data_IF_612582658080
#
_entry.id   IF_612582658080
#
_cell.length_a   1.000
_cell.length_b   1.000
_cell.length_c   1.000
_cell.angle_alpha   90.00
_cell.angle_beta   90.00
_cell.angle_gamma   90.00
#
_symmetry.space_group_name_H-M   'P 1'
#
loop_
_entity.id
_entity.type
_entity.pdbx_description
1 polymer ?
#
# COMPACT_ATOMS: atom_id res chain seq x y z
N UNK A 1 -22.60 17.14 17.79
CA UNK A 1 -20.92 16.90 18.69
C UNK A 1 -20.03 15.78 17.06
N UNK A 2 -19.76 16.07 16.43
CA UNK A 2 -19.16 15.19 15.30
C UNK A 2 -17.65 15.23 15.67
N UNK A 3 -17.46 13.65 16.44
CA UNK A 3 -16.45 12.85 17.18
C UNK A 3 -15.57 12.93 15.88
N UNK A 4 -14.57 13.40 15.97
CA UNK A 4 -13.31 13.04 14.75
C UNK A 4 -13.68 11.71 14.94
N UNK A 5 -14.17 10.96 14.18
CA UNK A 5 -14.14 9.82 14.01
C UNK A 5 -13.38 8.99 12.98
N UNK A 6 -13.20 7.11 13.47
CA UNK A 6 -12.22 6.99 12.96
C UNK A 6 -12.49 7.01 11.05
N UNK A 7 -11.49 7.64 10.42
CA UNK A 7 -11.68 7.83 9.29
C UNK A 7 -10.17 7.49 8.49
N UNK A 8 -10.07 7.59 7.05
CA UNK A 8 -9.07 6.97 6.79
C UNK A 8 -7.93 6.75 6.56
N UNK A 9 -7.59 7.85 7.52
CA UNK A 9 -5.91 7.79 8.54
C UNK A 9 -5.76 6.49 9.24
N UNK A 10 -6.98 6.44 10.37
CA UNK A 10 -7.04 5.45 11.01
C UNK A 10 -6.96 4.15 10.47
N UNK A 11 -7.85 3.99 9.68
CA UNK A 11 -8.21 2.47 8.95
C UNK A 11 -6.94 2.08 7.83
N UNK A 12 -5.86 3.36 7.63
CA UNK A 12 -5.25 2.92 6.83
C UNK A 12 -3.74 2.26 7.41
N UNK A 13 -3.68 2.78 8.79
CA UNK A 13 -2.68 3.09 9.77
C UNK A 13 -2.49 1.36 10.59
N UNK A 14 -4.33 0.80 10.70
CA UNK A 14 -4.61 -0.17 11.38
C UNK A 14 -4.23 -1.61 10.26
N UNK A 15 -4.41 -1.36 9.44
CA UNK A 15 -4.34 -2.57 7.77
C UNK A 15 -3.09 -2.32 7.78
N UNK A 16 -2.39 -1.39 7.65
CA UNK A 16 -0.83 -1.38 7.64
C UNK A 16 -0.58 -2.42 9.14
N UNK A 17 -0.48 -2.09 10.02
CA UNK A 17 -0.07 -3.00 11.45
C UNK A 17 -0.84 -4.54 11.85
N UNK A 18 -1.71 -4.58 11.05
CA UNK A 18 -2.77 -5.73 10.78
C UNK A 18 -1.55 -6.74 9.61
N UNK A 19 -1.09 -5.82 8.50
CA UNK A 19 -0.15 -6.91 7.83
C UNK A 19 1.14 -7.28 8.86
N UNK A 20 1.63 -5.84 9.21
CA UNK A 20 2.65 -6.65 10.07
C UNK A 20 2.78 -7.89 11.25
N UNK A 21 1.73 -7.77 11.88
CA UNK A 21 1.44 -8.75 12.55
C UNK A 21 0.76 -10.19 11.84
N UNK A 22 0.55 -10.29 11.23
CA UNK A 22 0.37 -11.21 10.01
C UNK A 22 1.81 -11.90 9.57
N UNK A 23 2.80 -11.14 9.28
CA UNK A 23 3.89 -11.49 8.76
C UNK A 23 4.30 -11.96 9.71
N UNK A 24 4.60 -11.05 11.01
CA UNK A 24 5.25 -11.67 12.21
C UNK A 24 4.79 -12.92 12.69
N UNK A 25 3.47 -13.32 12.94
CA UNK A 25 2.89 -14.60 13.12
C UNK A 25 3.49 -15.26 12.14
N UNK A 26 3.79 -15.12 10.82
CA UNK A 26 4.05 -16.41 9.85
C UNK A 26 5.57 -16.23 9.58
N UNK A 27 6.08 -15.77 10.85
CA UNK A 27 7.91 -16.40 11.03
C UNK A 27 8.80 -15.07 10.71
N UNK A 28 8.44 -13.78 10.19
CA UNK A 28 9.38 -12.83 10.34
C UNK A 28 9.97 -12.01 11.42
N UNK A 29 10.93 -11.74 11.64
CA UNK A 29 11.58 -11.32 12.81
C UNK A 29 10.93 -10.14 12.97
N UNK A 30 10.71 -9.70 13.78
CA UNK A 30 9.80 -8.26 14.12
C UNK A 30 10.78 -7.02 14.33
N UNK A 31 12.00 -7.66 14.67
CA UNK A 31 13.30 -6.70 14.52
C UNK A 31 13.80 -5.92 12.71
N UNK A 32 13.37 -6.89 12.00
CA UNK A 32 13.00 -6.57 10.52
C UNK A 32 11.80 -5.62 9.46
N UNK A 33 11.25 -5.26 10.58
CA UNK A 33 10.19 -3.96 9.96
C UNK A 33 10.74 -2.73 10.97
N UNK A 34 10.81 -1.81 9.95
CA UNK A 34 11.67 -0.69 10.18
C UNK A 34 10.72 0.70 10.46
N UNK A 35 9.53 0.53 9.79
CA UNK A 35 8.28 1.47 9.39
C UNK A 35 7.23 0.92 8.73
N UNK A 36 6.11 1.55 9.79
CA UNK A 36 4.64 1.46 9.39
C UNK A 36 4.05 2.79 9.12
N UNK A 37 3.43 2.74 7.90
CA UNK A 37 2.75 4.22 7.65
C UNK A 37 1.55 3.99 7.15
N UNK A 38 0.43 4.86 7.26
CA UNK A 38 -0.72 5.23 6.81
C UNK A 38 -0.94 6.31 6.38
N UNK A 39 -1.30 6.28 4.91
CA UNK A 39 -1.30 7.49 3.58
C UNK A 39 -2.94 7.69 3.40
N UNK A 40 -3.58 6.85 3.45
CA UNK A 40 -5.18 7.52 3.71
C UNK A 40 -5.92 7.34 2.28
N UNK A 41 -5.93 8.41 1.55
CA UNK A 41 -6.58 8.90 0.39
C UNK A 41 -5.25 9.66 -0.53
N UNK A 42 -4.15 10.23 0.52
CA UNK A 42 -3.48 11.48 0.16
C UNK A 42 -2.38 11.22 -1.30
N UNK A 43 -2.09 9.16 -1.63
CA UNK A 43 -1.66 9.23 -2.70
C UNK A 43 -2.96 7.69 -3.33
N UNK A 44 -3.51 8.50 -3.95
CA UNK A 44 -4.62 7.66 -4.93
C UNK A 44 -3.82 7.20 -6.72
N UNK A 45 -3.69 5.90 -6.42
CA UNK A 45 -2.74 5.08 -7.61
C UNK A 45 -3.78 5.37 -8.83
N UNK A 46 -5.35 5.16 -8.87
CA UNK A 46 -6.03 5.40 -10.07
C UNK A 46 -6.43 7.38 -9.22
N UNK A 47 -5.98 8.35 -10.26
CA UNK A 47 -6.60 9.70 -9.84
C UNK A 47 -8.03 9.76 -10.54
N UNK A 48 -7.94 9.14 -11.71
CA UNK A 48 -9.76 9.28 -12.59
C UNK A 48 -10.42 8.97 -11.75
N UNK A 49 -10.26 7.93 -10.99
CA UNK A 49 -11.29 7.05 -10.22
C UNK A 49 -11.23 6.84 -8.78
N UNK A 50 -11.38 7.94 -7.98
CA UNK A 50 -11.23 7.90 -6.23
C UNK A 50 -11.89 6.55 -5.63
N UNK A 51 -12.49 6.07 -5.84
CA UNK A 51 -13.66 5.18 -5.22
C UNK A 51 -13.23 3.99 -6.21
N UNK A 52 -12.19 3.44 -6.62
CA UNK A 52 -11.65 2.49 -7.97
C UNK A 52 -10.59 1.71 -6.49
N UNK A 53 -11.23 0.69 -6.25
CA UNK A 53 -10.75 -0.76 -5.32
C UNK A 53 -9.23 -0.95 -5.88
N UNK A 54 -8.53 -1.20 -6.64
CA UNK A 54 -6.78 -0.62 -6.35
C UNK A 54 -6.46 0.43 -5.82
N UNK A 55 -6.87 1.58 -5.51
CA UNK A 55 -6.87 2.60 -4.42
C UNK A 55 -6.61 1.97 -2.82
N UNK A 56 -7.02 0.81 -2.08
CA UNK A 56 -7.23 0.39 -1.38
C UNK A 56 -6.38 -0.97 -0.96
N UNK A 57 -4.86 -0.65 -1.29
CA UNK A 57 -3.80 -1.45 -1.63
C UNK A 57 -2.84 -1.47 -0.02
N UNK A 58 -1.97 -2.25 0.23
CA UNK A 58 -1.06 -2.60 1.34
C UNK A 58 0.47 -2.86 0.64
N UNK A 59 1.45 -2.25 0.55
CA UNK A 59 2.70 -2.17 0.05
C UNK A 59 3.87 -2.12 0.74
N UNK A 60 4.89 -3.27 0.63
CA UNK A 60 5.37 -4.15 1.26
C UNK A 60 6.61 -3.37 0.80
N UNK A 61 7.39 -2.83 0.97
CA UNK A 61 8.91 -2.55 0.98
C UNK A 61 10.15 -2.89 1.40
N UNK A 62 10.87 -4.33 0.65
CA UNK A 62 11.95 -4.58 1.05
C UNK A 62 12.99 -3.67 0.89
N UNK A 63 14.16 -3.44 1.74
CA UNK A 63 15.15 -2.78 1.65
C UNK A 63 16.38 -3.06 1.79
N UNK A 64 17.28 -2.39 1.20
CA UNK A 64 18.97 -2.95 1.21
C UNK A 64 19.14 -2.15 2.16
N UNK A 65 20.25 -2.22 2.94
CA UNK A 65 21.19 -1.75 4.07
C UNK A 65 21.15 -0.47 3.94
N UNK A 66 21.28 0.01 2.66
CA UNK A 66 22.09 1.16 2.54
C UNK A 66 21.09 2.69 2.66
N UNK A 67 19.99 1.53 1.83
CA UNK A 67 18.17 2.43 2.02
C UNK A 67 17.66 2.08 3.18
N UNK A 68 17.41 1.24 3.79
CA UNK A 68 17.28 1.22 5.46
C UNK A 68 17.99 2.42 5.88
N UNK A 69 19.47 2.26 6.20
CA UNK A 69 19.99 3.23 6.70
C UNK A 69 19.73 4.64 6.36
N UNK A 70 19.92 4.61 4.98
CA UNK A 70 18.92 6.42 4.72
C UNK A 70 17.65 6.40 5.18
N UNK A 71 17.09 6.01 5.31
CA UNK A 71 15.19 5.81 5.47
C UNK A 71 15.16 5.58 7.34
N UNK A 72 16.22 5.43 8.25
CA UNK A 72 16.44 5.81 9.38
C UNK A 72 16.92 7.29 9.65
N UNK A 73 18.11 7.53 8.31
CA UNK A 73 18.88 8.93 9.07
C UNK A 73 17.60 10.31 8.83
N UNK A 74 16.83 9.94 8.39
CA UNK A 74 15.86 11.10 9.15
C UNK A 74 16.25 12.45 8.07
N UNK A 75 15.85 12.51 6.51
CA UNK A 75 15.84 13.76 6.45
C UNK A 75 15.10 13.99 4.88
N UNK A 76 13.77 14.10 5.14
CA UNK A 76 13.06 15.10 4.03
C UNK A 76 12.30 14.22 2.58
N UNK A 77 13.49 13.30 2.00
CA UNK A 77 13.20 12.23 0.83
C UNK A 77 11.69 11.25 1.44
N UNK A 78 10.84 11.37 0.48
CA UNK A 78 9.67 10.60 0.26
C UNK A 78 10.65 9.49 -0.38
N UNK A 79 10.51 8.36 0.91
CA UNK A 79 10.74 6.78 -0.01
C UNK A 79 10.19 7.20 -0.98
N UNK A 80 11.01 6.82 -2.31
CA UNK A 80 10.83 7.28 -4.02
C UNK A 80 10.81 5.99 -4.16
N UNK A 81 9.11 5.78 -3.92
CA UNK A 81 9.03 4.32 -5.30
C UNK A 81 9.17 4.46 -6.21
N UNK A 82 10.06 3.22 -6.16
CA UNK A 82 11.05 2.79 -7.34
C UNK A 82 10.40 2.88 -8.27
N UNK A 83 10.41 3.45 -9.97
CA UNK A 83 9.66 3.61 -11.27
C UNK A 83 8.91 2.06 -10.77
N UNK A 84 7.28 2.20 -10.74
CA UNK A 84 6.54 1.38 -10.54
C UNK A 84 6.62 0.17 -11.60
N UNK A 85 7.54 -0.71 -10.44
CA UNK A 85 7.55 -2.27 -11.13
C UNK A 85 6.31 -2.70 -11.81
N UNK A 86 6.20 -3.29 -12.06
CA UNK A 86 5.06 -4.18 -12.90
C UNK A 86 4.32 -4.80 -11.72
N UNK A 87 3.42 -4.47 -10.88
CA UNK A 87 2.84 -5.12 -9.79
C UNK A 87 2.10 -5.80 -10.09
N UNK A 88 2.15 -7.76 -9.71
CA UNK A 88 1.38 -8.54 -10.55
C UNK A 88 -0.20 -8.61 -9.99
N UNK A 89 -0.20 -8.13 -9.19
CA UNK A 89 -1.34 -8.07 -8.37
C UNK A 89 -1.91 -6.62 -9.05
N UNK A 90 -1.77 -5.68 -10.29
CA UNK A 90 -2.30 -4.83 -11.03
C UNK A 90 -2.48 -4.92 -12.48
N UNK A 91 -1.43 -5.94 -12.65
CA UNK A 91 -2.07 -6.97 -14.11
C UNK A 91 -3.26 -7.54 -13.91
N UNK A 92 -3.68 -8.36 -13.09
CA UNK A 92 -5.07 -8.96 -12.93
C UNK A 92 -6.44 -7.94 -13.33
N UNK A 93 -6.37 -6.64 -12.86
CA UNK A 93 -7.45 -5.64 -12.97
C UNK A 93 -7.11 -5.21 -14.45
N UNK A 94 -5.88 -5.59 -15.14
CA UNK A 94 -6.59 -5.12 -16.39
C UNK A 94 -6.64 -5.75 -17.73
N UNK A 95 -6.89 -6.72 -17.54
CA UNK A 95 -7.45 -8.01 -18.22
C UNK A 95 -8.84 -7.05 -18.76
N UNK A 96 -9.02 -6.76 -19.84
CA UNK A 96 -10.46 -6.28 -20.55
C UNK A 96 -11.54 -7.09 -20.22
N UNK A 97 -12.57 -7.11 -19.83
CA UNK A 97 -13.57 -7.88 -19.72
C UNK A 97 -13.55 -7.87 -20.80
N UNK A 98 -13.17 -9.34 -21.47
CA UNK A 98 -13.95 -10.22 -22.48
C UNK A 98 -15.36 -9.96 -22.33
N UNK A 99 -15.72 -8.97 -23.47
CA UNK A 99 -17.55 -8.29 -23.86
C UNK A 99 -17.41 -9.76 -24.72
N UNK A 100 -17.86 -10.88 -23.66
CA UNK A 100 -18.60 -11.92 -24.46
C UNK A 100 -20.19 -11.08 -24.95
N UNK A 101 -20.30 -10.33 -26.51
CA UNK A 101 -21.16 -10.71 -26.95
C UNK A 101 -21.62 -11.54 -27.90
N UNK A 102 -22.20 -12.60 -27.43
CA UNK A 102 -22.99 -13.63 -28.22
C UNK A 102 -24.79 -13.60 -28.05
N UNK A 103 -25.05 -12.32 -29.00
CA UNK A 103 -26.33 -12.76 -28.99
C UNK A 103 -27.11 -13.02 -30.41
N UNK A 104 -27.98 -13.14 -31.25
CA UNK A 104 -28.87 -13.87 -30.40
C UNK A 104 -29.34 -15.83 -30.78
#
# INVERSE_FOLDING_TARGET
TTTHGYGNWELSADRANAARRALVDGGLDEAKVTRVVGLASSVLFDKTNPANPINRRISIVVMTRDAEASALAGAGSPVALSAAVADPDVQAAQVPAVVGDAAP
#
